data_IF_527801785446
#
_entry.id   IF_527801785446
#
_cell.length_a   1.000
_cell.length_b   1.000
_cell.length_c   1.000
_cell.angle_alpha   90.00
_cell.angle_beta   90.00
_cell.angle_gamma   90.00
#
_symmetry.space_group_name_H-M   'P 1'
#
loop_
_entity.id
_entity.type
_entity.pdbx_description
1 polymer ?
#
# COMPACT_ATOMS: atom_id res chain seq x y z
N UNK A 1 10.69 51.96 -44.81
CA UNK A 1 11.72 52.29 -43.78
C UNK A 1 10.38 52.20 -43.13
N UNK A 2 10.28 51.25 -42.14
CA UNK A 2 8.96 50.83 -40.70
C UNK A 2 9.79 50.74 -39.70
N UNK A 3 9.37 51.23 -38.95
CA UNK A 3 9.75 51.11 -37.31
C UNK A 3 9.34 49.62 -36.88
N UNK A 4 10.18 48.73 -36.17
CA UNK A 4 10.07 47.75 -34.84
C UNK A 4 9.71 48.44 -33.40
N UNK A 5 8.29 48.44 -33.52
CA UNK A 5 7.96 48.76 -31.61
C UNK A 5 7.91 47.35 -31.27
N UNK A 6 8.52 47.03 -30.13
CA UNK A 6 8.75 45.90 -29.35
C UNK A 6 7.59 46.12 -28.15
N UNK A 7 6.69 45.32 -28.25
CA UNK A 7 5.87 45.17 -26.65
C UNK A 7 6.49 43.87 -25.55
N UNK A 8 6.70 44.51 -24.51
CA UNK A 8 7.48 44.27 -23.82
C UNK A 8 5.35 43.75 -22.72
N UNK A 9 5.36 42.39 -22.73
CA UNK A 9 3.75 41.87 -22.12
C UNK A 9 5.31 41.72 -20.48
N UNK A 10 4.77 42.42 -19.56
CA UNK A 10 5.31 41.90 -18.39
C UNK A 10 4.19 40.92 -17.79
N UNK A 11 4.34 39.61 -18.04
CA UNK A 11 2.89 38.93 -16.68
C UNK A 11 3.83 38.79 -15.31
N UNK A 12 3.33 39.04 -14.71
CA UNK A 12 3.48 38.31 -13.27
C UNK A 12 2.85 37.27 -12.97
N UNK A 13 3.17 36.12 -13.28
CA UNK A 13 2.73 34.70 -13.04
C UNK A 13 2.90 34.63 -11.02
N UNK A 14 2.05 35.16 -10.67
CA UNK A 14 1.95 34.62 -9.18
C UNK A 14 1.58 33.38 -9.41
N UNK A 15 2.70 32.65 -8.49
CA UNK A 15 2.27 30.93 -8.23
C UNK A 15 2.15 30.76 -7.37
N UNK A 16 0.52 31.34 -6.85
CA UNK A 16 0.38 30.53 -5.30
C UNK A 16 0.64 29.19 -5.28
N UNK A 17 1.57 28.68 -4.55
CA UNK A 17 1.59 27.16 -4.10
C UNK A 17 0.99 26.86 -3.21
N UNK A 18 -0.41 26.95 -2.91
CA UNK A 18 -1.04 26.48 -1.85
C UNK A 18 -0.30 24.94 -1.30
N UNK A 19 0.88 25.02 -0.98
CA UNK A 19 1.36 23.58 -0.12
C UNK A 19 0.38 23.29 1.26
N UNK A 20 0.22 22.06 0.91
CA UNK A 20 -0.71 21.72 1.81
C UNK A 20 0.39 21.37 3.26
N UNK A 21 0.00 22.53 4.62
CA UNK A 21 0.79 22.16 5.80
C UNK A 21 1.48 21.36 6.28
N UNK A 22 0.92 19.99 5.95
CA UNK A 22 0.80 18.93 6.45
C UNK A 22 2.23 18.06 5.92
N UNK A 23 2.59 18.63 4.74
CA UNK A 23 3.63 18.27 3.43
C UNK A 23 4.74 18.25 4.29
N UNK A 24 5.04 19.70 5.13
CA UNK A 24 5.93 20.41 6.01
C UNK A 24 6.28 19.58 6.72
N UNK A 25 5.43 18.95 7.87
CA UNK A 25 5.48 18.39 9.13
C UNK A 25 6.22 16.71 8.78
N UNK A 26 5.75 16.14 7.55
CA UNK A 26 6.32 14.53 7.57
C UNK A 26 7.93 14.89 6.92
N UNK A 27 8.09 15.59 6.83
CA UNK A 27 10.21 15.85 6.20
C UNK A 27 10.97 15.97 7.18
N UNK A 28 10.47 16.02 8.94
CA UNK A 28 11.62 15.87 9.63
C UNK A 28 11.17 15.11 10.77
N UNK A 29 10.24 14.07 10.41
CA UNK A 29 10.18 12.68 11.45
C UNK A 29 10.79 11.61 10.34
N UNK A 30 11.30 10.51 11.28
CA UNK A 30 12.33 9.70 10.77
C UNK A 30 11.22 8.61 9.89
N UNK A 31 11.21 7.81 9.32
CA UNK A 31 10.16 7.06 8.32
C UNK A 31 9.90 5.94 9.49
N UNK A 32 10.56 5.21 10.54
CA UNK A 32 10.11 4.47 11.43
C UNK A 32 9.38 4.98 12.13
N UNK A 33 9.25 6.47 12.77
CA UNK A 33 8.18 6.72 13.18
C UNK A 33 6.87 7.20 12.76
N UNK A 34 6.62 7.02 11.21
CA UNK A 34 5.82 7.38 10.55
C UNK A 34 5.43 6.08 10.14
N UNK A 35 5.53 4.94 10.50
CA UNK A 35 5.41 3.78 10.13
C UNK A 35 3.64 3.67 10.36
N UNK A 36 3.20 2.89 9.93
CA UNK A 36 1.58 2.79 9.94
C UNK A 36 1.31 1.10 10.25
N UNK A 37 0.33 0.89 10.22
CA UNK A 37 -0.23 -0.67 10.31
C UNK A 37 -1.62 -0.88 9.57
N UNK A 38 -1.23 -2.48 8.70
CA UNK A 38 -1.94 -2.66 7.95
C UNK A 38 -3.50 -3.36 9.01
N UNK A 39 -4.27 -2.91 9.29
CA UNK A 39 -5.33 -3.06 9.76
C UNK A 39 -5.74 -5.10 9.25
N UNK A 40 -5.16 -5.83 8.63
CA UNK A 40 -5.63 -6.87 8.03
C UNK A 40 -5.12 -8.16 9.57
N UNK A 41 -4.19 -7.49 9.98
CA UNK A 41 -3.46 -8.09 11.18
C UNK A 41 -4.51 -8.09 12.64
N UNK A 42 -4.85 -6.99 12.81
CA UNK A 42 -6.15 -6.72 13.84
C UNK A 42 -7.46 -7.21 13.49
N UNK A 43 -7.82 -7.70 12.06
CA UNK A 43 -9.44 -8.17 11.56
C UNK A 43 -9.96 -8.80 12.39
N UNK A 44 -9.63 -9.64 13.31
CA UNK A 44 -10.78 -9.95 14.31
C UNK A 44 -11.03 -9.34 15.61
N UNK A 45 -9.85 -8.17 15.81
CA UNK A 45 -10.23 -7.35 16.69
C UNK A 45 -11.14 -6.14 15.67
N UNK A 46 -10.98 -6.17 14.92
CA UNK A 46 -11.93 -4.69 14.17
C UNK A 46 -13.14 -5.31 13.99
N UNK A 47 -13.54 -6.65 13.70
CA UNK A 47 -14.55 -6.84 13.76
C UNK A 47 -15.54 -6.95 15.04
N UNK A 48 -14.99 -7.50 16.19
CA UNK A 48 -15.35 -6.90 17.25
C UNK A 48 -15.47 -6.21 18.17
N UNK A 49 -14.42 -4.93 18.13
CA UNK A 49 -14.60 -3.63 18.85
C UNK A 49 -13.80 -2.58 17.69
N UNK A 50 -14.66 -1.86 16.94
CA UNK A 50 -14.23 -1.07 15.22
C UNK A 50 -13.38 0.08 16.28
N UNK A 51 -14.07 0.89 17.08
CA UNK A 51 -13.98 2.04 17.54
C UNK A 51 -12.65 1.63 18.59
N UNK A 52 -12.48 1.08 19.45
CA UNK A 52 -11.92 0.68 20.45
C UNK A 52 -10.72 -0.33 19.76
N UNK A 53 -10.57 -0.81 18.94
CA UNK A 53 -9.40 -1.06 17.91
C UNK A 53 -8.72 0.14 17.33
N UNK A 54 -9.43 0.94 17.10
CA UNK A 54 -8.82 2.22 16.31
C UNK A 54 -8.12 3.09 17.49
N UNK A 55 -8.66 3.11 18.52
CA UNK A 55 -8.24 3.54 20.13
C UNK A 55 -7.05 2.87 20.74
N UNK A 56 -6.91 1.67 20.53
CA UNK A 56 -5.50 0.85 21.11
C UNK A 56 -4.58 1.02 20.08
N UNK A 57 -4.88 0.93 18.49
CA UNK A 57 -3.55 1.22 17.98
C UNK A 57 -3.19 2.50 18.06
N UNK A 58 -3.77 4.18 18.15
CA UNK A 58 -3.52 5.39 18.14
C UNK A 58 -2.50 5.42 19.66
N UNK A 59 -2.92 4.50 20.95
CA UNK A 59 -2.76 4.83 22.11
C UNK A 59 -1.34 3.89 22.34
N UNK A 60 -0.94 3.13 20.97
CA UNK A 60 0.66 2.80 20.94
C UNK A 60 1.58 3.72 20.43
N UNK A 61 0.71 5.03 20.36
CA UNK A 61 1.46 6.06 19.26
C UNK A 61 1.50 5.68 17.53
N UNK A 62 1.02 4.49 17.44
CA UNK A 62 0.62 4.63 15.60
C UNK A 62 -0.48 6.11 15.34
N UNK A 63 0.10 6.71 14.22
CA UNK A 63 -0.49 7.95 13.82
C UNK A 63 -1.45 7.58 12.19
N UNK A 64 -1.43 6.44 11.73
CA UNK A 64 -1.94 5.77 10.42
C UNK A 64 -2.44 4.65 10.77
N UNK A 65 -3.60 4.20 9.63
CA UNK A 65 -3.52 3.04 9.53
C UNK A 65 -3.71 2.88 8.07
N UNK A 66 -3.72 1.37 7.64
CA UNK A 66 -4.38 0.78 6.31
C UNK A 66 -5.42 0.00 6.46
N UNK A 67 -6.36 0.66 5.34
CA UNK A 67 -8.22 -0.90 5.96
C UNK A 67 -7.74 -1.69 5.22
N UNK A 68 -8.24 -2.76 5.59
CA UNK A 68 -8.78 -3.82 4.81
C UNK A 68 -9.83 -4.27 4.92
N UNK A 69 -10.65 -3.64 3.74
CA UNK A 69 -11.91 -3.08 3.95
C UNK A 69 -12.61 -2.57 4.91
N UNK A 70 -13.92 -2.14 5.14
CA UNK A 70 -14.61 -1.36 6.14
C UNK A 70 -15.45 -1.70 7.41
N UNK A 71 -15.37 -3.10 7.41
CA UNK A 71 -15.99 -3.81 7.94
C UNK A 71 -17.70 -3.26 8.62
N UNK A 72 -18.66 -3.34 7.73
CA UNK A 72 -19.96 -2.62 7.48
C UNK A 72 -19.89 -1.23 7.58
N UNK A 73 -19.07 -0.23 8.30
CA UNK A 73 -19.48 1.35 8.76
C UNK A 73 -19.58 1.45 6.86
N UNK A 74 -20.12 2.42 7.17
CA UNK A 74 -20.44 4.36 6.22
C UNK A 74 -18.76 4.65 6.15
N UNK A 75 -19.09 5.65 5.33
CA UNK A 75 -17.90 6.46 4.77
C UNK A 75 -17.51 7.41 6.19
N UNK A 76 -19.07 7.76 6.11
CA UNK A 76 -18.91 9.24 7.33
C UNK A 76 -19.15 8.76 9.08
N UNK A 77 -18.92 7.05 9.09
CA UNK A 77 -18.19 6.05 10.56
C UNK A 77 -16.85 6.40 10.63
N UNK A 78 -16.50 5.72 9.18
CA UNK A 78 -14.85 5.53 9.20
C UNK A 78 -14.11 6.93 9.36
N UNK A 79 -14.84 8.12 8.79
CA UNK A 79 -14.15 9.53 9.36
C UNK A 79 -14.40 9.63 10.67
N UNK A 80 -15.85 9.52 11.22
CA UNK A 80 -15.79 10.02 12.15
C UNK A 80 -14.53 8.83 13.73
N UNK A 81 -14.82 7.86 13.71
CA UNK A 81 -13.83 7.03 14.15
C UNK A 81 -12.35 7.40 14.30
N UNK A 82 -12.09 7.68 13.17
CA UNK A 82 -10.61 8.00 12.87
C UNK A 82 -10.08 9.33 13.20
N UNK A 83 -11.12 10.03 13.10
CA UNK A 83 -10.84 11.50 13.77
C UNK A 83 -10.74 11.37 15.23
N UNK A 84 -11.60 10.61 16.16
CA UNK A 84 -12.00 10.54 17.50
C UNK A 84 -10.24 9.59 17.39
N UNK A 85 -10.33 9.03 17.19
CA UNK A 85 -8.97 8.51 17.13
C UNK A 85 -7.67 8.89 17.41
N UNK A 86 -7.75 10.35 16.68
CA UNK A 86 -6.65 10.69 16.06
C UNK A 86 -5.55 10.50 14.69
N UNK A 87 -6.70 9.43 14.22
CA UNK A 87 -5.56 8.30 13.03
C UNK A 87 -5.98 9.04 11.68
N UNK A 88 -5.19 9.13 10.93
CA UNK A 88 -5.61 9.10 9.67
C UNK A 88 -5.11 7.82 8.84
N UNK A 89 -5.72 7.48 7.49
CA UNK A 89 -5.82 5.80 6.69
C UNK A 89 -5.51 6.94 5.40
N UNK A 90 -3.96 6.64 4.54
CA UNK A 90 -3.96 7.00 3.42
C UNK A 90 -4.31 6.03 2.04
N UNK A 91 -4.56 5.01 2.79
CA UNK A 91 -4.96 3.88 1.84
C UNK A 91 -5.75 2.50 2.88
N UNK A 92 -6.14 2.47 1.59
CA UNK A 92 -7.18 0.93 1.63
C UNK A 92 -7.30 -0.41 0.79
N UNK A 93 -7.31 -1.12 1.13
CA UNK A 93 -7.04 -2.50 0.45
C UNK A 93 -8.76 -2.61 0.25
N UNK A 94 -9.35 -2.64 -0.81
CA UNK A 94 -10.85 -2.32 -0.62
C UNK A 94 -11.24 -2.19 -2.21
N UNK A 95 -10.65 -2.40 -3.52
CA UNK A 95 -11.00 -2.40 -4.88
C UNK A 95 -10.44 -3.63 -5.53
N UNK A 96 -11.15 -4.59 -6.64
CA UNK A 96 -10.66 -5.42 -7.65
C UNK A 96 -10.36 -5.39 -9.03
N UNK A 97 -10.05 -5.92 -9.58
CA UNK A 97 -9.99 -5.59 -10.94
C UNK A 97 -10.88 -6.11 -12.03
N UNK A 98 -11.81 -7.19 -11.16
CA UNK A 98 -13.11 -8.00 -10.94
C UNK A 98 -14.46 -7.09 -10.73
N UNK A 99 -14.15 -6.17 -10.40
CA UNK A 99 -15.02 -5.14 -9.69
C UNK A 99 -15.72 -4.44 -10.97
N UNK A 100 -17.28 -4.51 -11.00
CA UNK A 100 -18.28 -4.08 -11.73
C UNK A 100 -17.73 -2.54 -11.80
N UNK A 101 -18.63 -1.53 -13.04
CA UNK A 101 -18.19 0.17 -12.91
C UNK A 101 -18.88 0.52 -11.86
N UNK A 102 -20.46 -0.38 -11.46
CA UNK A 102 -20.72 0.60 -10.07
C UNK A 102 -19.90 0.20 -8.77
N UNK A 103 -19.63 -0.88 -8.86
CA UNK A 103 -18.65 -1.24 -7.57
C UNK A 103 -17.63 -0.12 -7.22
N UNK A 104 -16.62 -0.54 -8.58
CA UNK A 104 -15.45 0.56 -8.46
C UNK A 104 -16.49 2.43 -8.37
N UNK A 105 -17.22 2.92 -8.75
CA UNK A 105 -17.75 3.99 -8.55
C UNK A 105 -17.78 4.26 -6.84
N UNK A 106 -19.15 3.18 -6.28
CA UNK A 106 -18.95 2.96 -5.16
C UNK A 106 -17.76 3.36 -3.90
N UNK A 107 -16.66 2.37 -4.56
CA UNK A 107 -15.61 2.10 -3.58
C UNK A 107 -14.99 3.57 -3.86
N UNK A 108 -15.14 4.49 -5.10
CA UNK A 108 -14.21 5.84 -5.10
C UNK A 108 -15.01 6.61 -4.59
N UNK A 109 -16.34 6.58 -4.37
CA UNK A 109 -17.01 7.77 -3.85
C UNK A 109 -17.09 7.76 -1.81
N UNK A 110 -17.38 6.46 -1.69
CA UNK A 110 -16.48 5.99 -0.29
C UNK A 110 -15.04 6.57 0.20
N UNK A 111 -14.14 6.31 -0.74
CA UNK A 111 -12.97 6.85 -0.55
C UNK A 111 -12.67 7.89 0.01
N UNK A 112 -13.41 8.79 -1.52
CA UNK A 112 -13.48 10.26 -1.17
C UNK A 112 -14.24 10.77 0.09
N UNK A 113 -15.33 10.05 0.09
CA UNK A 113 -15.90 10.97 1.86
C UNK A 113 -15.38 10.51 2.91
N UNK A 114 -14.23 9.22 2.97
CA UNK A 114 -13.89 9.09 4.31
C UNK A 114 -12.78 9.81 4.35
N UNK A 115 -11.79 10.15 3.27
CA UNK A 115 -11.09 10.72 3.24
C UNK A 115 -9.54 9.86 2.90
N UNK A 116 -10.10 8.86 2.48
CA UNK A 116 -8.78 7.51 2.11
C UNK A 116 -8.37 8.32 0.64
N UNK A 117 -7.01 8.43 0.70
CA UNK A 117 -6.36 9.14 -0.80
C UNK A 117 -6.36 7.56 -1.74
N UNK A 118 -6.00 6.67 -1.37
CA UNK A 118 -5.36 5.92 -2.05
C UNK A 118 -6.28 4.06 -1.71
N UNK A 119 -7.05 3.64 -3.11
CA UNK A 119 -7.80 2.39 -3.58
C UNK A 119 -6.81 1.50 -3.84
N UNK A 120 -6.32 0.55 -3.16
CA UNK A 120 -5.96 -0.40 -3.43
C UNK A 120 -6.06 -1.91 -4.04
N UNK A 121 -6.05 -2.18 -4.78
CA UNK A 121 -6.17 -3.51 -4.91
C UNK A 121 -5.24 -5.07 -4.54
N UNK A 122 -5.76 -5.69 -3.58
CA UNK A 122 -4.63 -6.57 -2.72
C UNK A 122 -4.25 -7.80 -3.32
N UNK A 123 -4.84 -7.78 -4.52
CA UNK A 123 -4.69 -8.72 -5.28
C UNK A 123 -4.97 -8.79 -6.60
N UNK A 124 -4.81 -9.67 -7.62
CA UNK A 124 -4.56 -9.57 -9.13
C UNK A 124 -6.19 -10.28 -9.13
N UNK A 125 -7.11 -10.36 -10.07
CA UNK A 125 -8.40 -10.78 -10.46
C UNK A 125 -7.78 -12.26 -11.71
N UNK A 126 -8.93 -12.86 -11.34
CA UNK A 126 -8.62 -13.99 -12.65
C UNK A 126 -9.83 -13.05 -13.57
N UNK A 127 -10.05 -13.28 -14.88
CA UNK A 127 -10.42 -12.85 -15.85
C UNK A 127 -11.86 -13.34 -16.40
N UNK A 128 -12.12 -14.78 -15.70
CA UNK A 128 -12.80 -16.03 -15.74
C UNK A 128 -12.91 -16.37 -14.27
N UNK A 129 -14.15 -16.63 -14.07
CA UNK A 129 -14.81 -17.22 -12.75
C UNK A 129 -14.34 -18.53 -12.75
N UNK A 130 -13.36 -18.93 -12.21
CA UNK A 130 -13.79 -20.62 -11.36
C UNK A 130 -14.08 -20.93 -10.55
N UNK A 131 -14.63 -22.00 -10.05
CA UNK A 131 -15.39 -22.42 -8.97
C UNK A 131 -15.12 -22.02 -7.56
N UNK A 132 -13.92 -22.25 -7.42
CA UNK A 132 -12.82 -21.71 -6.44
C UNK A 132 -11.84 -20.21 -6.92
N UNK A 133 -12.44 -19.48 -6.84
CA UNK A 133 -12.00 -17.73 -7.44
C UNK A 133 -10.31 -17.63 -6.37
N UNK A 134 -9.80 -18.14 -6.19
CA UNK A 134 -8.36 -18.33 -5.35
C UNK A 134 -7.32 -18.59 -6.63
N UNK A 135 -7.19 -16.91 -6.24
CA UNK A 135 -5.83 -16.57 -7.28
C UNK A 135 -4.34 -17.19 -6.91
N UNK A 136 -4.49 -17.89 -5.28
CA UNK A 136 -2.80 -18.21 -5.23
C UNK A 136 -3.26 -19.77 -5.95
N UNK A 137 -3.79 -20.47 -5.72
CA UNK A 137 -4.10 -21.43 -6.77
C UNK A 137 -4.22 -21.81 -8.19
N UNK A 138 -4.96 -20.57 -8.73
CA UNK A 138 -5.70 -21.06 -10.19
C UNK A 138 -5.04 -19.27 -11.26
N UNK A 139 -3.71 -18.99 -11.47
CA UNK A 139 -3.87 -17.62 -11.89
C UNK A 139 -2.88 -17.57 -13.10
N UNK A 140 -3.13 -17.06 -14.17
CA UNK A 140 -2.09 -17.63 -15.35
C UNK A 140 -1.72 -16.39 -15.95
N UNK A 141 -0.82 -16.34 -16.67
CA UNK A 141 -0.21 -15.05 -17.09
C UNK A 141 -1.08 -13.85 -18.00
N UNK A 142 -2.20 -14.25 -18.65
CA UNK A 142 -3.43 -13.74 -19.47
C UNK A 142 -4.32 -12.95 -18.23
N UNK A 143 -4.39 -13.74 -16.62
CA UNK A 143 -4.81 -12.98 -15.69
C UNK A 143 -4.50 -11.94 -15.40
N UNK A 144 -3.06 -11.72 -15.18
CA UNK A 144 -2.16 -10.48 -14.61
C UNK A 144 -2.25 -9.88 -15.79
N UNK A 145 -2.26 -9.92 -17.07
CA UNK A 145 -2.34 -9.06 -18.35
C UNK A 145 -3.60 -7.82 -18.31
N UNK A 146 -4.70 -9.11 -18.12
CA UNK A 146 -5.94 -8.50 -18.08
C UNK A 146 -5.96 -7.64 -16.35
N UNK A 147 -5.70 -8.40 -15.38
CA UNK A 147 -5.74 -6.73 -14.38
C UNK A 147 -5.09 -5.94 -14.51
N UNK A 148 -3.56 -5.94 -14.98
CA UNK A 148 -2.75 -4.49 -15.56
C UNK A 148 -3.39 -3.57 -16.45
N UNK A 149 -4.67 -3.85 -17.04
CA UNK A 149 -5.08 -3.35 -18.00
C UNK A 149 -6.85 -2.64 -17.17
N UNK A 150 -7.43 -3.80 -16.32
CA UNK A 150 -8.07 -3.21 -15.74
C UNK A 150 -7.64 -1.72 -14.47
N UNK A 151 -6.50 -2.50 -14.27
CA UNK A 151 -5.67 -1.31 -13.39
C UNK A 151 -5.80 0.16 -13.83
N UNK A 152 -5.33 -0.02 -14.99
CA UNK A 152 -5.34 0.88 -15.91
C UNK A 152 -6.61 2.03 -15.54
N UNK A 153 -7.53 1.36 -16.49
CA UNK A 153 -8.88 1.75 -16.29
C UNK A 153 -9.71 2.10 -14.79
N UNK A 154 -8.82 0.98 -13.69
CA UNK A 154 -9.53 2.10 -12.31
C UNK A 154 -9.01 3.11 -12.25
N UNK A 155 -7.56 3.16 -12.24
CA UNK A 155 -6.36 4.24 -11.80
C UNK A 155 -6.86 5.19 -12.34
N UNK A 156 -7.39 5.23 -13.78
CA UNK A 156 -7.98 6.61 -14.34
C UNK A 156 -9.16 7.29 -14.01
N UNK A 157 -10.26 6.12 -13.85
CA UNK A 157 -11.60 6.89 -12.82
C UNK A 157 -10.94 6.97 -11.06
N UNK A 158 -10.14 6.81 -10.96
CA UNK A 158 -9.26 7.40 -9.25
C UNK A 158 -9.04 8.99 -9.38
N UNK A 159 -7.89 8.92 -10.16
CA UNK A 159 -7.67 9.85 -10.63
C UNK A 159 -8.05 11.07 -11.10
N UNK A 160 -9.72 10.79 -11.85
CA UNK A 160 -10.34 11.96 -12.23
C UNK A 160 -11.53 12.09 -10.71
N UNK A 161 -11.32 11.03 -9.38
CA UNK A 161 -12.17 11.66 -8.68
C UNK A 161 -11.05 12.41 -7.75
N UNK A 162 -10.08 12.40 -8.00
CA UNK A 162 -8.96 12.82 -6.94
C UNK A 162 -8.51 12.33 -6.17
N UNK A 163 -8.58 10.73 -6.46
CA UNK A 163 -7.95 9.93 -5.34
C UNK A 163 -6.21 8.93 -6.19
N UNK A 164 -5.71 8.53 -5.86
CA UNK A 164 -4.88 7.58 -6.30
C UNK A 164 -5.41 5.82 -6.10
N UNK A 165 -5.37 4.87 -7.62
CA UNK A 165 -5.70 3.59 -7.70
C UNK A 165 -3.79 3.45 -7.21
N UNK A 166 -4.41 2.14 -6.39
CA UNK A 166 -2.64 1.63 -6.20
C UNK A 166 -2.73 -0.32 -6.16
N UNK A 167 -1.80 -1.06 -6.20
CA UNK A 167 -1.98 -2.06 -6.23
C UNK A 167 -1.02 -3.09 -5.50
N UNK A 168 -1.12 -3.64 -4.51
CA UNK A 168 -0.30 -4.47 -3.57
C UNK A 168 -0.07 -5.63 -4.17
N UNK A 169 1.60 -6.08 -3.93
CA UNK A 169 2.45 -7.06 -4.41
C UNK A 169 2.14 -8.27 -3.23
N UNK A 170 1.73 -9.43 -3.49
CA UNK A 170 1.80 -11.01 -2.91
C UNK A 170 3.04 -11.61 -3.38
N UNK A 171 3.86 -12.44 -2.80
CA UNK A 171 4.20 -13.76 -2.83
C UNK A 171 4.01 -14.07 -4.76
N UNK A 172 3.35 -14.52 -4.87
CA UNK A 172 2.62 -14.53 -6.16
C UNK A 172 2.97 -14.46 -6.78
N UNK A 173 3.37 -13.06 -6.82
CA UNK A 173 3.37 -11.71 -8.01
C UNK A 173 4.73 -11.97 -8.79
N UNK A 174 5.40 -12.88 -8.02
CA UNK A 174 6.61 -13.45 -8.72
C UNK A 174 7.16 -14.55 -9.59
N UNK A 175 5.96 -15.16 -9.64
CA UNK A 175 5.38 -16.65 -10.95
C UNK A 175 5.98 -16.14 -11.86
N UNK A 176 6.84 -17.25 -12.70
CA UNK A 176 7.48 -16.89 -13.77
C UNK A 176 6.79 -18.49 -14.75
N UNK A 177 6.45 -17.30 -16.02
CA UNK A 177 5.91 -18.18 -16.81
C UNK A 177 6.45 -18.00 -18.36
N UNK A 178 7.42 -19.05 -18.20
CA UNK A 178 8.75 -18.93 -19.13
C UNK A 178 9.47 -17.76 -18.73
N UNK A 179 9.90 -17.32 -19.20
CA UNK A 179 11.13 -15.78 -19.24
C UNK A 179 10.24 -14.81 -18.84
N UNK A 180 9.03 -14.39 -18.44
CA UNK A 180 7.74 -13.08 -18.17
C UNK A 180 8.18 -13.62 -16.28
N UNK A 181 8.37 -12.74 -15.74
CA UNK A 181 7.79 -12.93 -14.02
C UNK A 181 6.02 -11.62 -14.22
N UNK A 182 5.23 -12.31 -13.22
CA UNK A 182 4.40 -11.77 -13.41
C UNK A 182 3.92 -10.41 -12.83
N UNK A 183 5.04 -10.02 -11.63
CA UNK A 183 5.45 -8.62 -11.53
C UNK A 183 5.61 -7.60 -12.39
N UNK A 184 6.47 -8.20 -12.53
CA UNK A 184 7.17 -7.16 -13.98
C UNK A 184 6.42 -7.08 -15.41
N UNK A 185 5.25 -7.68 -15.30
CA UNK A 185 4.55 -7.89 -16.26
C UNK A 185 3.19 -6.90 -15.94
N UNK A 186 2.72 -6.75 -14.69
CA UNK A 186 2.03 -5.80 -14.18
C UNK A 186 3.03 -4.44 -14.21
N UNK A 187 3.89 -4.29 -13.45
CA UNK A 187 4.86 -2.76 -14.17
C UNK A 187 4.83 -2.73 -15.20
N UNK A 188 5.10 -3.36 -16.37
CA UNK A 188 5.19 -2.90 -18.05
C UNK A 188 4.03 -2.43 -18.36
N UNK A 189 2.94 -2.83 -18.00
CA UNK A 189 1.49 -2.65 -18.55
C UNK A 189 0.72 -1.87 -17.66
N UNK A 190 1.04 -1.19 -16.67
CA UNK A 190 0.28 -0.11 -16.03
C UNK A 190 0.55 1.31 -15.95
N UNK A 191 0.61 2.31 -16.42
CA UNK A 191 0.58 3.58 -16.33
C UNK A 191 1.11 4.02 -15.13
N UNK A 192 2.31 4.54 -14.67
CA UNK A 192 2.67 4.80 -13.74
C UNK A 192 2.01 6.41 -13.17
N UNK A 193 1.12 7.42 -13.95
CA UNK A 193 0.39 8.35 -14.08
C UNK A 193 -1.25 7.85 -13.15
N UNK A 194 -1.64 6.52 -13.57
CA UNK A 194 -2.22 5.98 -13.03
C UNK A 194 -2.72 4.98 -11.66
N UNK A 195 -1.02 4.20 -12.40
CA UNK A 195 -1.87 3.08 -10.96
C UNK A 195 0.19 3.33 -9.98
N UNK A 196 -0.46 3.76 -8.75
CA UNK A 196 0.73 3.51 -7.78
C UNK A 196 1.45 1.91 -7.58
N UNK A 197 2.23 1.81 -7.34
CA UNK A 197 2.39 0.72 -6.98
C UNK A 197 2.87 0.94 -5.44
N UNK A 198 2.14 -0.24 -4.24
CA UNK A 198 2.26 -0.76 -2.95
C UNK A 198 3.14 -1.86 -2.75
N UNK A 199 4.70 -1.79 -2.66
CA UNK A 199 5.75 -2.97 -2.71
C UNK A 199 5.73 -3.37 -1.17
N UNK A 200 5.20 -4.62 -1.32
CA UNK A 200 5.22 -5.56 -0.03
C UNK A 200 6.81 -6.09 -0.24
N UNK A 201 7.55 -5.84 0.63
CA UNK A 201 9.08 -6.26 0.72
C UNK A 201 8.79 -7.74 1.39
N UNK A 202 8.30 -8.18 2.41
CA UNK A 202 8.27 -8.97 2.96
C UNK A 202 7.28 -9.90 1.76
N UNK A 203 6.61 -9.58 1.26
CA UNK A 203 6.41 -10.75 0.33
C UNK A 203 7.31 -11.35 -0.94
N UNK A 204 7.90 -10.34 -1.16
CA UNK A 204 8.77 -9.94 -2.03
C UNK A 204 9.84 -11.57 -1.31
N UNK A 205 10.30 -10.76 -0.16
CA UNK A 205 11.03 -11.92 0.18
C UNK A 205 11.05 -13.28 0.40
N UNK A 206 9.92 -13.70 0.74
CA UNK A 206 9.05 -14.64 1.05
C UNK A 206 9.14 -15.79 -0.12
N UNK A 207 8.85 -15.16 -1.61
CA UNK A 207 9.27 -15.97 -3.28
C UNK A 207 10.72 -15.76 -3.17
N UNK A 208 11.65 -15.55 -2.04
CA UNK A 208 12.87 -15.63 -2.61
C UNK A 208 13.59 -14.60 -3.36
N UNK A 209 12.76 -13.71 -3.63
CA UNK A 209 13.21 -12.08 -4.59
C UNK A 209 14.04 -11.09 -3.50
N UNK A 210 15.27 -10.74 -4.28
CA UNK A 210 15.96 -9.61 -3.50
C UNK A 210 15.09 -8.17 -3.83
N UNK A 211 14.40 -8.22 -2.60
CA UNK A 211 13.13 -6.57 -3.10
C UNK A 211 14.04 -4.96 -3.14
N UNK A 212 14.88 -5.32 -2.77
CA UNK A 212 15.97 -4.04 -2.83
C UNK A 212 16.40 -4.05 -4.43
N UNK A 213 16.60 -5.23 -5.24
CA UNK A 213 16.53 -5.10 -7.09
C UNK A 213 15.60 -4.69 -7.39
N UNK A 214 14.37 -5.30 -6.76
CA UNK A 214 12.96 -3.91 -7.70
C UNK A 214 13.09 -3.16 -7.54
N UNK A 215 13.50 -2.53 -6.11
CA UNK A 215 13.46 -0.99 -6.09
C UNK A 215 14.32 -0.27 -7.02
N UNK A 216 15.68 -0.75 -6.68
CA UNK A 216 16.53 -0.17 -8.10
C UNK A 216 16.35 -0.24 -9.55
N UNK A 217 15.14 -1.67 -9.71
CA UNK A 217 15.38 -1.76 -11.11
C UNK A 217 13.63 -1.20 -11.30
N UNK A 218 12.77 -0.39 -10.95
CA UNK A 218 11.99 0.28 -11.04
C UNK A 218 11.95 1.85 -10.00
N UNK A 219 12.68 2.72 -10.43
CA UNK A 219 13.15 3.69 -9.84
C UNK A 219 11.88 4.68 -10.16
N UNK A 220 11.22 5.47 -8.90
CA UNK A 220 10.19 6.12 -8.68
C UNK A 220 8.62 5.41 -9.07
N UNK A 221 8.62 4.23 -9.08
CA UNK A 221 7.58 3.10 -9.47
C UNK A 221 6.60 3.15 -8.22
N UNK A 222 7.48 3.07 -6.90
CA UNK A 222 6.94 2.39 -5.14
C UNK A 222 6.65 3.60 -4.67
N UNK A 223 5.34 4.08 -4.64
CA UNK A 223 4.38 5.11 -3.40
C UNK A 223 4.49 4.61 -2.22
N UNK A 224 3.73 3.43 -2.12
CA UNK A 224 3.64 2.81 -0.56
C UNK A 224 4.29 1.47 -0.68
N UNK A 225 4.58 1.59 0.68
CA UNK A 225 5.56 -0.31 1.27
C UNK A 225 4.54 -0.67 2.26
N UNK A 226 4.74 -1.94 2.24
CA UNK A 226 4.67 -3.12 3.52
C UNK A 226 5.61 -3.64 4.08
N UNK A 227 6.23 -3.65 4.97
CA UNK A 227 7.22 -5.02 5.85
C UNK A 227 6.93 -5.65 6.84
N UNK A 228 7.28 -6.94 6.71
CA UNK A 228 7.29 -7.83 7.16
C UNK A 228 8.14 -8.76 8.04
N UNK A 229 7.97 -8.88 8.97
CA UNK A 229 9.48 -9.54 9.96
C UNK A 229 9.26 -11.37 9.28
N UNK A 230 10.36 -12.14 8.91
CA UNK A 230 10.44 -13.61 8.51
C UNK A 230 11.39 -14.40 9.11
N UNK A 231 11.23 -15.57 10.07
CA UNK A 231 11.93 -16.49 10.84
C UNK A 231 12.72 -16.96 9.47
N UNK A 232 14.45 -17.19 9.98
CA UNK A 232 15.30 -17.95 9.29
C UNK A 232 15.34 -19.32 9.79
N UNK A 233 15.50 -20.20 8.71
CA UNK A 233 15.54 -20.26 7.80
C UNK A 233 14.33 -20.70 6.55
N UNK A 234 13.61 -19.85 5.31
CA UNK A 234 12.47 -20.90 4.91
C UNK A 234 12.79 -21.08 3.29
N UNK A 235 12.52 -21.66 2.97
CA UNK A 235 12.47 -22.33 1.32
C UNK A 235 11.38 -20.84 0.87
N UNK A 236 11.70 -20.74 -0.15
CA UNK A 236 11.32 -19.41 -1.47
C UNK A 236 9.33 -20.60 -1.51
N UNK A 237 8.44 -19.74 -1.15
CA UNK A 237 6.60 -19.72 -1.58
C UNK A 237 5.94 -18.86 -2.73
N UNK A 238 4.95 -19.58 -3.25
CA UNK A 238 4.00 -18.69 -3.76
C UNK A 238 2.82 -19.18 -3.66
N UNK A 239 2.40 -19.54 -2.51
CA UNK A 239 0.79 -19.61 -2.11
C UNK A 239 0.95 -19.06 -0.54
N UNK A 240 -0.31 -18.99 0.25
CA UNK A 240 -0.84 -19.09 1.13
C UNK A 240 0.08 -19.18 2.62
N UNK A 241 0.81 -20.25 1.93
CA UNK A 241 1.90 -20.86 3.72
C UNK A 241 3.11 -19.87 3.65
N UNK A 242 2.73 -18.95 3.84
CA UNK A 242 4.10 -18.01 4.16
C UNK A 242 4.83 -18.83 5.58
N UNK A 243 5.97 -18.07 5.68
CA UNK A 243 7.00 -18.36 6.40
C UNK A 243 6.67 -17.87 7.40
N UNK A 244 6.81 -18.52 8.57
CA UNK A 244 6.76 -18.06 9.75
C UNK A 244 7.30 -16.70 10.52
N UNK A 245 6.47 -15.70 10.96
CA UNK A 245 6.83 -14.57 11.53
C UNK A 245 8.05 -14.51 12.80
N UNK A 246 8.77 -13.89 12.62
CA UNK A 246 9.34 -13.19 13.59
C UNK A 246 9.23 -12.14 14.17
N UNK A 247 9.49 -11.70 15.48
CA UNK A 247 9.47 -10.58 15.89
C UNK A 247 10.69 -9.30 15.53
N UNK A 248 9.98 -7.89 14.93
CA UNK A 248 10.96 -7.41 14.00
C UNK A 248 12.37 -7.18 14.93
N UNK A 249 13.20 -7.65 14.25
CA UNK A 249 15.06 -7.28 14.50
C UNK A 249 15.56 -8.40 14.84
N UNK A 250 14.49 -9.90 14.67
CA UNK A 250 15.23 -11.17 15.12
C UNK A 250 15.48 -12.04 13.83
N UNK A 251 14.51 -11.66 12.60
CA UNK A 251 14.52 -12.18 11.42
C UNK A 251 15.43 -11.96 10.39
N UNK A 252 14.75 -12.04 9.01
CA UNK A 252 15.62 -11.84 8.06
C UNK A 252 16.27 -10.47 7.56
N UNK A 253 15.20 -9.78 7.95
CA UNK A 253 15.12 -8.14 6.94
C UNK A 253 16.58 -7.55 7.59
N UNK A 254 17.28 -6.79 6.97
CA UNK A 254 18.24 -5.89 6.92
C UNK A 254 17.20 -4.42 7.50
N UNK A 255 16.87 -4.24 8.36
CA UNK A 255 16.36 -2.92 8.69
C UNK A 255 17.03 -1.77 8.36
N UNK A 256 18.17 -1.24 8.39
CA UNK A 256 18.70 -0.18 8.15
C UNK A 256 18.95 -0.10 6.67
N UNK A 257 19.08 -0.98 5.77
CA UNK A 257 19.27 -1.17 4.70
C UNK A 257 17.79 -1.12 4.16
N UNK A 258 16.89 -1.77 4.63
CA UNK A 258 15.58 -1.58 4.17
C UNK A 258 14.89 0.37 4.54
N UNK A 259 15.12 0.69 5.63
CA UNK A 259 14.76 1.91 5.98
C UNK A 259 15.11 2.92 4.79
N UNK A 260 16.46 2.61 4.47
CA UNK A 260 17.42 3.65 4.07
C UNK A 260 17.07 3.63 2.14
N UNK A 261 16.90 2.55 1.99
CA UNK A 261 16.67 2.08 0.90
C UNK A 261 14.95 2.89 0.63
N UNK A 262 14.07 2.90 0.91
CA UNK A 262 12.44 3.68 1.21
C UNK A 262 12.43 4.64 1.08
N UNK A 263 13.84 5.18 1.97
CA UNK A 263 13.67 6.69 2.49
C UNK A 263 14.62 7.34 0.61
N UNK A 264 15.61 6.68 -0.09
CA UNK A 264 16.05 6.92 -1.44
C UNK A 264 15.56 6.82 -2.38
N UNK A 265 14.30 5.91 -2.55
CA UNK A 265 13.14 5.38 -3.29
C UNK A 265 11.89 6.91 -2.81
N UNK A 266 12.31 7.44 -1.90
CA UNK A 266 11.07 8.65 -2.19
C UNK A 266 9.79 7.69 -1.36
N UNK A 267 9.71 6.92 -1.01
CA UNK A 267 8.37 6.22 -0.42
C UNK A 267 7.56 6.25 1.02
N UNK A 268 6.67 6.90 0.98
CA UNK A 268 6.66 7.90 2.12
C UNK A 268 5.55 7.11 2.79
N UNK A 269 4.76 6.06 2.48
CA UNK A 269 3.54 5.69 3.43
C UNK A 269 4.16 4.08 3.56
N UNK A 270 4.56 3.85 4.76
CA UNK A 270 4.69 2.42 5.41
C UNK A 270 3.94 2.39 6.35
N UNK A 271 3.45 0.83 5.79
CA UNK A 271 2.59 -0.19 6.73
C UNK A 271 3.38 -1.31 7.60
N UNK A 272 3.52 -1.40 8.66
CA UNK A 272 4.03 -2.81 9.55
C UNK A 272 2.60 -3.62 9.13
N UNK A 273 3.12 -4.87 8.50
CA UNK A 273 1.95 -5.99 8.87
C UNK A 273 2.64 -7.26 9.30
N UNK A 274 2.01 -7.87 10.57
CA UNK A 274 3.02 -8.97 10.89
C UNK A 274 1.76 -9.79 11.20
N UNK A 275 1.12 -10.44 10.78
CA UNK A 275 0.34 -11.53 10.81
C UNK A 275 0.91 -12.98 11.64
N UNK A 276 0.20 -12.90 12.99
CA UNK A 276 0.66 -14.03 13.68
C UNK A 276 1.99 -13.77 14.43
N UNK A 277 1.73 -13.90 15.46
CA UNK A 277 3.12 -14.04 16.60
C UNK A 277 2.90 -15.52 17.38
N UNK A 278 4.00 -15.78 17.75
CA UNK A 278 3.95 -16.85 19.00
C UNK A 278 3.15 -16.97 19.98
N UNK A 279 2.79 -15.99 20.04
CA UNK A 279 2.07 -15.22 22.00
C UNK A 279 0.26 -15.02 21.47
N UNK A 280 0.00 -15.07 20.24
CA UNK A 280 -1.98 -15.14 20.30
C UNK A 280 -1.87 -13.79 20.45
N UNK A 281 -1.34 -12.63 20.56
CA UNK A 281 -1.94 -11.02 20.41
C UNK A 281 -1.53 -10.91 19.45
N UNK A 282 -2.09 -9.86 18.51
CA UNK A 282 -1.69 -9.30 17.25
C UNK A 282 -1.56 -8.26 17.69
N UNK A 283 -2.24 -7.31 18.66
CA UNK A 283 -1.98 -5.84 19.15
C UNK A 283 -0.58 -5.68 19.48
N UNK A 284 -0.04 -6.78 20.67
CA UNK A 284 1.16 -6.81 21.24
C UNK A 284 2.05 -7.22 20.15
N UNK A 285 2.17 -7.95 18.95
CA UNK A 285 3.04 -7.81 17.52
C UNK A 285 2.86 -6.72 17.23
N UNK A 286 1.64 -5.77 17.11
CA UNK A 286 1.94 -4.61 16.55
C UNK A 286 2.65 -3.69 17.07
N UNK A 287 2.15 -3.37 18.61
CA UNK A 287 3.25 -2.80 19.72
C UNK A 287 4.83 -2.87 20.01
N UNK A 288 5.34 -4.15 19.64
CA UNK A 288 6.62 -4.64 19.21
C UNK A 288 6.98 -4.11 18.65
N UNK A 289 6.68 -4.74 17.07
CA UNK A 289 6.93 -4.02 15.71
C UNK A 289 7.29 -2.32 15.49
N UNK A 290 6.08 -1.84 15.84
CA UNK A 290 6.25 -0.33 16.00
C UNK A 290 7.12 -0.20 17.11
N UNK A 291 7.69 -0.16 18.42
CA UNK A 291 8.16 -0.06 19.08
C UNK A 291 9.92 -0.19 18.88
N UNK A 292 10.29 -1.52 17.97
CA UNK A 292 11.55 -1.54 17.33
C UNK A 292 11.40 -0.81 16.20
N UNK A 293 10.84 -0.41 15.25
CA UNK A 293 10.92 0.26 14.25
C UNK A 293 11.31 1.99 14.61
N UNK A 294 10.39 2.40 15.98
CA UNK A 294 10.58 3.64 16.30
C UNK A 294 12.19 3.88 17.06
N UNK A 295 13.10 2.84 17.53
CA UNK A 295 14.06 2.91 17.72
C UNK A 295 15.18 3.12 16.39
N UNK A 296 14.94 2.68 15.21
CA UNK A 296 15.89 2.75 14.09
C UNK A 296 15.13 4.22 13.78
N UNK A 297 14.86 5.00 14.48
CA UNK A 297 14.26 6.52 13.72
C UNK A 297 15.40 7.34 14.15
#
# INVERSE_FOLDING_TARGET
MISRRSFLFKGTIGAVAAGAPWLAKAATQSLGANCGVQLWVLRELMKKDFDGTLAKVAAIGITQVEFAGFFGRTASQVRTSLSQAGLRAPGAHCIAADDSDEQIKRTIDFCTEAGIHYAIAAVPSRKTHAPDNNVFRHIELSDWQWSADRFNTIGARAHSAGLRFGYHNHNIDFLKYGNVVAFDEVIRITDPAMVAIEFDFGNAAAAGVDPYHYVAKYPHRFELAHVKEWSAPFAPTFTVDFPKYAPFGSGTTDWSKLLTTLRAAGIREIFLEQDGTSAGDELEAVRQAYGYLKKLA
#
